data_IF_998725924097
#
_entry.id   IF_998725924097
#
_cell.length_a   1.000
_cell.length_b   1.000
_cell.length_c   1.000
_cell.angle_alpha   90.00
_cell.angle_beta   90.00
_cell.angle_gamma   90.00
#
_symmetry.space_group_name_H-M   'P 1'
#
loop_
_entity.id
_entity.type
_entity.pdbx_description
1 polymer ?
#
# COMPACT_ATOMS: atom_id res chain seq x y z
N UNK A 1 -12.77 3.87 13.16
CA UNK A 1 -12.16 4.09 14.88
C UNK A 1 -12.50 2.54 15.11
N UNK A 2 -11.84 1.76 15.93
CA UNK A 2 -12.17 0.28 16.63
C UNK A 2 -12.73 0.52 17.50
N UNK A 3 -13.89 -0.35 16.89
CA UNK A 3 -15.19 -1.35 17.89
C UNK A 3 -14.64 -3.06 18.12
N UNK A 4 -15.15 -3.47 19.50
CA UNK A 4 -15.28 -4.82 19.45
C UNK A 4 -16.62 -5.64 18.09
N UNK A 5 -15.74 -6.61 17.77
CA UNK A 5 -16.81 -7.49 17.11
C UNK A 5 -18.32 -7.93 17.52
N UNK A 6 -18.42 -7.98 18.73
CA UNK A 6 -19.27 -8.15 19.88
C UNK A 6 -20.20 -7.25 20.05
N UNK A 7 -19.73 -6.19 20.08
CA UNK A 7 -20.74 -5.23 19.84
C UNK A 7 -21.52 -4.50 18.63
N UNK A 8 -20.99 -5.35 17.55
CA UNK A 8 -21.76 -4.49 16.35
C UNK A 8 -22.72 -6.01 16.27
N UNK A 9 -24.23 -5.63 16.31
CA UNK A 9 -25.39 -6.12 16.08
C UNK A 9 -25.75 -6.49 14.55
N UNK A 10 -25.90 -7.71 14.40
CA UNK A 10 -26.32 -8.54 12.85
C UNK A 10 -27.71 -8.54 12.73
N UNK A 11 -28.26 -8.21 11.90
CA UNK A 11 -30.04 -8.05 11.09
C UNK A 11 -30.12 -9.84 10.85
N UNK A 12 -30.98 -10.16 11.00
CA UNK A 12 -31.26 -11.55 10.31
C UNK A 12 -31.22 -11.88 9.34
N UNK A 13 -31.74 -10.99 8.25
CA UNK A 13 -31.52 -11.14 7.01
C UNK A 13 -30.16 -11.06 6.39
N UNK A 14 -28.89 -10.71 7.12
CA UNK A 14 -27.68 -11.13 6.87
C UNK A 14 -27.49 -12.70 7.22
N UNK A 15 -28.15 -13.23 8.12
CA UNK A 15 -27.69 -14.55 8.24
C UNK A 15 -28.95 -15.82 7.30
N UNK A 16 -29.64 -14.90 7.17
CA UNK A 16 -30.85 -15.61 6.38
C UNK A 16 -30.49 -15.95 4.78
N UNK A 17 -29.36 -14.33 4.10
CA UNK A 17 -28.65 -14.36 3.06
C UNK A 17 -27.51 -14.80 2.86
N UNK A 18 -27.02 -15.52 2.69
CA UNK A 18 -25.53 -16.21 3.35
C UNK A 18 -24.88 -15.22 1.98
N UNK A 19 -23.31 -15.24 2.39
CA UNK A 19 -22.52 -14.25 1.23
C UNK A 19 -22.28 -15.47 -0.14
N UNK A 20 -22.31 -15.19 -1.47
CA UNK A 20 -21.78 -15.82 -2.35
C UNK A 20 -20.64 -16.08 -2.23
N UNK A 21 -20.13 -17.62 -2.42
CA UNK A 21 -18.69 -18.07 -1.96
C UNK A 21 -17.77 -17.30 -2.33
N UNK A 22 -17.78 -16.84 -3.96
CA UNK A 22 -16.10 -15.61 -4.37
C UNK A 22 -16.06 -14.23 -3.64
N UNK A 23 -17.29 -14.21 -3.08
CA UNK A 23 -17.22 -12.99 -2.39
C UNK A 23 -16.53 -13.25 -0.94
N UNK A 24 -16.58 -14.19 -0.33
CA UNK A 24 -15.92 -14.86 1.07
C UNK A 24 -14.23 -15.19 0.42
N UNK A 25 -13.97 -15.87 -0.90
CA UNK A 25 -13.15 -16.41 -1.24
C UNK A 25 -12.10 -14.93 -1.94
N UNK A 26 -12.27 -14.19 -2.20
CA UNK A 26 -11.72 -12.75 -2.48
C UNK A 26 -11.49 -12.34 -1.17
N UNK A 27 -12.15 -11.98 -0.28
CA UNK A 27 -12.22 -11.45 0.78
C UNK A 27 -11.30 -12.10 1.99
N UNK A 28 -10.94 -13.70 1.80
CA UNK A 28 -10.13 -14.78 2.35
C UNK A 28 -8.48 -14.75 2.10
N UNK A 29 -8.42 -14.68 0.41
CA UNK A 29 -7.17 -14.02 -0.31
C UNK A 29 -6.51 -12.96 0.08
N UNK A 30 -7.63 -12.55 0.17
CA UNK A 30 -6.55 -10.79 1.13
C UNK A 30 -6.05 -10.85 2.63
N UNK A 31 -7.43 -11.69 3.07
CA UNK A 31 -6.48 -11.60 4.81
C UNK A 31 -5.61 -12.69 4.66
N UNK A 32 -5.22 -13.52 4.26
CA UNK A 32 -4.63 -14.71 4.13
C UNK A 32 -2.91 -13.79 3.87
N UNK A 33 -3.28 -12.59 2.48
CA UNK A 33 -1.65 -11.78 2.41
C UNK A 33 -1.32 -10.92 2.89
N UNK A 34 -2.44 -10.28 3.59
CA UNK A 34 -2.05 -8.90 4.01
C UNK A 34 -2.16 -8.96 6.09
N UNK A 35 -2.80 -10.10 6.32
CA UNK A 35 -3.92 -9.68 8.01
C UNK A 35 -4.17 -8.76 8.02
N UNK A 36 -5.38 -8.31 7.66
CA UNK A 36 -5.84 -6.86 8.02
C UNK A 36 -6.95 -6.87 7.33
N UNK A 37 -7.84 -5.67 7.61
CA UNK A 37 -8.91 -5.67 6.89
C UNK A 37 -8.55 -4.85 6.07
N UNK A 38 -9.53 -5.21 4.66
CA UNK A 38 -9.39 -5.01 3.44
C UNK A 38 -10.78 -3.70 3.20
N UNK A 39 -11.53 -3.59 3.98
CA UNK A 39 -12.59 -2.55 3.82
C UNK A 39 -13.20 -2.75 5.15
N UNK A 40 -13.20 -1.44 5.99
CA UNK A 40 -14.19 -0.84 7.02
C UNK A 40 -15.70 -1.67 7.21
N UNK A 41 -16.12 -2.09 8.08
CA UNK A 41 -17.74 -2.51 8.89
C UNK A 41 -18.52 -1.30 8.86
N UNK A 42 -19.39 -1.57 8.16
CA UNK A 42 -19.84 0.08 7.92
C UNK A 42 -21.30 -0.30 9.27
N UNK A 43 -21.25 0.49 10.21
CA UNK A 43 -22.37 0.33 11.04
C UNK A 43 -23.43 1.63 11.11
N UNK A 44 -24.61 1.85 11.64
CA UNK A 44 -25.08 2.52 11.45
C UNK A 44 -25.21 3.38 13.06
N UNK A 45 -26.06 4.34 13.61
CA UNK A 45 -26.15 4.61 15.06
C UNK A 45 -26.34 4.21 16.02
N UNK A 46 -27.37 2.63 16.20
CA UNK A 46 -27.94 2.23 17.01
C UNK A 46 -26.52 0.94 16.95
N UNK A 47 -25.89 0.80 16.09
CA UNK A 47 -24.76 -0.51 16.26
C UNK A 47 -24.76 -1.81 15.24
N UNK A 48 -26.20 -1.00 14.62
CA UNK A 48 -26.24 -2.60 13.25
C UNK A 48 -25.02 -2.57 12.32
N UNK A 49 -25.07 -3.71 11.80
CA UNK A 49 -24.31 -3.88 10.57
C UNK A 49 -25.16 -3.29 9.40
N UNK A 50 -24.11 -2.23 8.54
CA UNK A 50 -25.13 -2.34 7.14
C UNK A 50 -24.63 -2.61 5.76
N UNK A 51 -22.97 -3.21 6.06
CA UNK A 51 -22.71 -3.28 4.88
C UNK A 51 -21.06 -3.58 5.61
N UNK A 52 -20.28 -5.00 4.93
CA UNK A 52 -19.08 -5.49 5.14
C UNK A 52 -19.45 -6.80 5.98
N UNK A 53 -20.56 -7.89 5.57
CA UNK A 53 -20.72 -8.36 6.68
C UNK A 53 -19.88 -9.96 6.01
N UNK A 54 -19.20 -9.83 4.74
CA UNK A 54 -18.48 -10.97 4.20
C UNK A 54 -17.22 -10.43 5.12
N UNK A 55 -16.63 -9.25 5.43
CA UNK A 55 -15.76 -8.95 6.32
C UNK A 55 -15.65 -9.58 7.79
N UNK A 56 -16.94 -9.29 7.99
CA UNK A 56 -16.99 -9.17 9.59
C UNK A 56 -17.15 -11.06 9.68
N UNK A 57 -17.87 -11.89 8.95
CA UNK A 57 -17.25 -13.23 9.08
C UNK A 57 -16.27 -13.56 8.93
N UNK A 58 -15.29 -13.48 7.83
CA UNK A 58 -13.51 -13.65 7.40
C UNK A 58 -12.88 -13.24 8.91
N UNK A 59 -13.29 -11.87 9.61
CA UNK A 59 -12.73 -11.55 11.13
C UNK A 59 -13.20 -12.53 12.33
N UNK A 60 -14.36 -12.99 12.09
CA UNK A 60 -14.60 -14.15 13.01
C UNK A 60 -13.73 -14.95 12.94
N UNK A 61 -14.01 -15.64 11.57
CA UNK A 61 -13.34 -17.16 11.16
C UNK A 61 -11.56 -16.91 11.97
N UNK A 62 -10.74 -16.13 11.51
CA UNK A 62 -9.96 -15.65 12.01
C UNK A 62 -9.71 -15.20 13.48
N UNK A 63 -10.52 -15.59 14.40
CA UNK A 63 -10.47 -14.84 16.34
C UNK A 63 -9.62 -13.88 16.18
N UNK A 64 -10.75 -12.53 15.55
CA UNK A 64 -10.62 -11.19 15.72
C UNK A 64 -11.39 -10.39 16.35
N UNK A 65 -11.03 -10.02 17.40
CA UNK A 65 -12.00 -9.29 18.85
C UNK A 65 -12.88 -7.78 18.07
N UNK A 66 -11.34 -7.16 17.52
CA UNK A 66 -11.73 -5.76 17.02
C UNK A 66 -11.57 -5.83 15.79
N UNK A 67 -12.65 -4.60 15.20
CA UNK A 67 -12.20 -4.19 14.05
C UNK A 67 -12.61 -2.25 14.02
N UNK A 68 -11.79 -2.23 12.68
CA UNK A 68 -11.91 -1.13 11.97
C UNK A 68 -13.49 -0.82 11.52
N UNK A 69 -14.14 -0.08 12.26
CA UNK A 69 -15.46 0.49 11.81
C UNK A 69 -15.73 1.65 11.43
N UNK A 70 -16.67 2.43 10.05
CA UNK A 70 -17.06 3.27 9.84
C UNK A 70 -18.33 3.89 9.94
N UNK A 71 -19.25 4.76 10.42
CA UNK A 71 -20.57 4.97 11.04
C UNK A 71 -21.12 5.83 10.17
N UNK A 72 -21.96 5.14 9.14
CA UNK A 72 -23.29 6.18 8.35
C UNK A 72 -24.21 5.35 8.33
N UNK A 73 -25.52 5.92 8.21
CA UNK A 73 -26.69 5.87 8.01
C UNK A 73 -27.58 5.66 6.88
N UNK A 74 -26.23 5.73 5.53
CA UNK A 74 -26.66 5.38 3.66
C UNK A 74 -25.89 4.44 3.74
N UNK A 75 -26.88 3.57 3.16
CA UNK A 75 -26.86 2.33 1.98
C UNK A 75 -25.79 3.05 0.89
N UNK A 76 -24.74 2.22 0.74
CA UNK A 76 -24.36 2.52 -0.29
C UNK A 76 -23.66 1.53 -1.51
N UNK A 77 -23.85 2.08 -2.59
CA UNK A 77 -23.97 0.90 -3.86
C UNK A 77 -22.17 -0.16 -4.02
N UNK A 78 -21.56 0.52 -3.49
CA UNK A 78 -19.97 0.67 -3.04
C UNK A 78 -19.21 1.42 -2.11
N UNK A 79 -18.71 0.91 -1.09
CA UNK A 79 -17.51 1.66 -0.40
C UNK A 79 -16.37 1.41 -0.67
N UNK A 80 -15.57 2.70 0.06
CA UNK A 80 -14.02 2.35 -0.51
C UNK A 80 -13.36 1.31 0.03
N UNK A 81 -12.53 0.50 -0.29
CA UNK A 81 -11.42 -0.17 0.19
C UNK A 81 -10.25 1.02 0.92
N UNK A 82 -10.17 0.10 2.40
CA UNK A 82 -9.33 0.74 3.55
C UNK A 82 -8.35 1.12 2.83
N UNK A 83 -7.42 2.47 2.76
CA UNK A 83 -6.15 1.94 1.83
C UNK A 83 -5.13 1.92 2.79
N UNK A 84 -4.77 0.68 1.70
CA UNK A 84 -3.64 -0.04 2.45
C UNK A 84 -2.52 1.18 3.04
N UNK A 85 -2.41 1.30 4.41
CA UNK A 85 -0.90 1.92 4.65
C UNK A 85 0.68 1.75 4.60
N UNK A 86 0.20 0.40 3.41
CA UNK A 86 1.06 -0.15 3.33
C UNK A 86 1.77 0.22 1.48
N UNK A 87 2.33 1.48 2.10
CA UNK A 87 3.53 2.52 0.52
C UNK A 87 4.38 2.09 1.03
N UNK A 88 5.11 2.59 -0.01
CA UNK A 88 6.53 2.58 0.45
C UNK A 88 7.37 3.24 1.38
N UNK A 89 6.17 4.34 1.88
CA UNK A 89 6.55 4.87 2.73
C UNK A 89 6.90 4.09 4.31
N UNK A 90 6.26 2.42 4.36
CA UNK A 90 6.65 1.87 5.38
C UNK A 90 6.67 0.79 5.45
N UNK A 91 7.26 -0.08 4.16
CA UNK A 91 7.83 -0.95 4.05
C UNK A 91 9.36 -0.97 2.91
N UNK A 92 9.69 -2.34 3.53
CA UNK A 92 11.01 -1.75 3.11
C UNK A 92 11.40 -1.71 1.82
N UNK A 93 11.95 -0.27 1.47
CA UNK A 93 11.92 0.00 -0.14
C UNK A 93 13.60 0.50 0.09
N UNK A 94 14.11 0.32 -1.42
CA UNK A 94 15.22 0.96 -1.70
C UNK A 94 15.52 2.45 -2.23
N UNK A 95 15.78 3.53 -2.05
CA UNK A 95 16.07 4.57 -2.29
C UNK A 95 17.01 4.73 -3.04
N UNK A 96 17.27 5.90 -4.21
CA UNK A 96 18.37 6.42 -4.56
C UNK A 96 18.41 7.76 -4.37
N UNK A 97 19.44 8.36 -3.89
CA UNK A 97 19.99 9.68 -3.79
C UNK A 97 20.85 9.75 -5.18
N UNK A 98 20.37 11.19 -5.72
CA UNK A 98 21.46 11.26 -6.82
C UNK A 98 21.23 12.56 -7.21
N UNK A 99 22.11 13.03 -8.82
CA UNK A 99 22.16 14.50 -9.25
C UNK A 99 21.75 14.49 -10.72
N UNK A 100 21.03 15.29 -11.16
CA UNK A 100 20.91 15.83 -12.71
C UNK A 100 22.53 16.08 -13.18
N UNK A 101 22.97 15.14 -14.63
CA UNK A 101 24.38 15.38 -15.03
C UNK A 101 24.17 17.06 -15.74
N UNK A 102 25.16 17.93 -15.34
CA UNK A 102 25.69 19.03 -15.84
C UNK A 102 24.72 19.35 -14.86
N UNK A 103 23.94 19.54 -13.38
CA UNK A 103 22.93 20.39 -12.38
C UNK A 103 24.19 20.92 -12.12
N UNK A 104 25.01 22.63 -11.85
CA UNK A 104 25.67 23.13 -11.16
C UNK A 104 25.43 23.42 -9.54
N UNK A 105 24.14 23.18 -9.64
CA UNK A 105 23.87 23.54 -7.91
C UNK A 105 23.85 22.32 -7.16
N UNK A 106 24.95 21.56 -7.92
CA UNK A 106 25.06 20.04 -7.39
C UNK A 106 23.60 19.51 -6.27
N UNK A 107 22.65 19.45 -6.63
CA UNK A 107 21.12 19.29 -5.94
C UNK A 107 21.55 17.79 -5.84
N UNK A 108 21.29 17.48 -4.38
CA UNK A 108 20.81 15.96 -4.37
C UNK A 108 19.52 16.01 -4.41
N UNK A 109 18.55 14.43 -5.27
CA UNK A 109 17.03 14.64 -5.31
C UNK A 109 17.30 13.00 -5.07
N UNK A 110 16.14 12.43 -4.60
CA UNK A 110 15.44 11.37 -4.12
C UNK A 110 14.69 10.36 -4.99
N UNK A 111 15.29 9.31 -5.57
CA UNK A 111 13.86 8.06 -6.19
C UNK A 111 13.64 6.83 -5.26
N UNK A 112 12.70 6.32 -5.39
CA UNK A 112 12.79 4.57 -5.09
C UNK A 112 12.97 3.78 -5.99
N UNK A 113 13.20 2.70 -5.96
CA UNK A 113 12.72 1.90 -6.56
C UNK A 113 11.34 0.59 -6.79
N UNK A 114 10.70 0.52 -7.67
CA UNK A 114 9.69 -0.24 -7.35
C UNK A 114 10.07 -1.58 -6.54
N UNK A 115 8.98 -2.12 -5.93
CA UNK A 115 9.10 -3.35 -5.12
C UNK A 115 9.02 -4.89 -5.85
N UNK A 116 8.67 -4.54 -6.84
CA UNK A 116 8.38 -5.70 -7.94
C UNK A 116 9.45 -6.81 -7.65
N UNK A 117 9.10 -8.21 -7.48
CA UNK A 117 10.56 -8.91 -7.77
C UNK A 117 11.16 -8.58 -9.19
N UNK A 118 10.87 -8.06 -9.79
CA UNK A 118 11.48 -8.35 -11.11
C UNK A 118 12.73 -6.82 -11.22
N UNK A 119 12.92 -6.48 -9.95
CA UNK A 119 13.38 -5.05 -9.99
C UNK A 119 14.63 -5.47 -8.95
N UNK A 120 14.57 -6.97 -8.11
CA UNK A 120 15.68 -7.34 -7.27
C UNK A 120 16.73 -7.20 -7.78
N UNK A 121 17.43 -7.55 -9.19
CA UNK A 121 18.84 -7.72 -9.79
C UNK A 121 19.36 -6.00 -9.75
N UNK A 122 18.93 -5.07 -10.27
CA UNK A 122 18.43 -4.29 -10.39
C UNK A 122 19.27 -3.10 -8.77
N UNK A 123 18.61 -3.64 -7.91
CA UNK A 123 18.68 -3.16 -6.77
C UNK A 123 20.08 -3.89 -6.06
N UNK A 124 20.21 -4.44 -6.64
CA UNK A 124 21.47 -5.49 -6.20
C UNK A 124 23.04 -4.88 -6.91
N UNK A 125 22.95 -4.81 -7.87
CA UNK A 125 23.56 -4.14 -9.20
C UNK A 125 24.10 -2.76 -8.91
N UNK A 126 23.10 -1.93 -8.85
CA UNK A 126 23.46 -0.43 -8.96
C UNK A 126 24.12 0.28 -7.38
N UNK A 127 24.81 1.28 -7.83
CA UNK A 127 25.96 1.65 -6.92
C UNK A 127 26.36 3.57 -7.59
N UNK A 128 26.92 3.69 -6.47
CA UNK A 128 27.46 5.84 -6.85
C UNK A 128 27.76 5.20 -8.04
N UNK A 129 27.85 6.75 -8.68
CA UNK A 129 28.29 7.06 -9.73
C UNK A 129 28.30 5.82 -11.05
N UNK A 130 26.89 5.15 -10.87
CA UNK A 130 26.35 4.55 -12.15
C UNK A 130 25.47 5.77 -12.73
N UNK A 131 24.53 5.57 -13.87
CA UNK A 131 23.80 6.54 -14.62
C UNK A 131 22.97 5.99 -14.70
N UNK A 132 21.77 6.16 -14.19
CA UNK A 132 20.26 5.73 -14.19
C UNK A 132 19.40 6.44 -14.95
N UNK A 133 18.21 6.39 -14.94
CA UNK A 133 16.91 7.10 -15.64
C UNK A 133 15.66 6.95 -14.73
N UNK A 134 15.36 8.47 -14.06
CA UNK A 134 14.84 8.67 -13.17
C UNK A 134 13.13 8.85 -14.02
N UNK A 135 11.66 9.34 -13.06
CA UNK A 135 11.02 9.86 -13.79
C UNK A 135 11.35 11.19 -12.80
N UNK A 136 10.78 12.43 -13.41
CA UNK A 136 11.12 13.50 -13.50
C UNK A 136 9.62 14.43 -13.05
N UNK A 137 9.42 15.04 -12.92
CA UNK A 137 7.95 16.33 -12.81
C UNK A 137 7.82 16.36 -14.21
N UNK A 138 7.96 15.97 -15.64
CA UNK A 138 7.51 15.94 -16.51
C UNK A 138 8.46 15.11 -17.87
N UNK A 139 9.31 14.72 -17.11
CA UNK A 139 10.20 13.49 -18.17
C UNK A 139 10.82 12.28 -17.73
N UNK A 140 11.30 11.39 -18.21
CA UNK A 140 12.51 10.61 -17.98
C UNK A 140 13.71 11.69 -18.09
N UNK A 141 14.60 11.26 -16.94
CA UNK A 141 15.24 12.22 -17.07
C UNK A 141 17.08 11.46 -16.57
N UNK A 142 18.37 11.29 -16.84
CA UNK A 142 19.56 10.71 -16.41
C UNK A 142 19.38 11.47 -15.01
N UNK A 143 20.37 10.37 -14.18
CA UNK A 143 20.41 10.93 -12.94
C UNK A 143 21.97 10.11 -12.59
N UNK A 144 22.92 10.66 -11.78
CA UNK A 144 24.31 9.80 -11.31
C UNK A 144 23.51 9.57 -10.11
N UNK A 145 23.96 8.62 -9.25
CA UNK A 145 23.93 7.87 -8.50
C UNK A 145 24.65 8.43 -7.38
N UNK A 146 24.76 8.61 -6.01
CA UNK A 146 25.66 9.42 -5.12
C UNK A 146 25.26 8.63 -4.22
N UNK A 147 24.32 7.57 -3.99
CA UNK A 147 24.06 6.88 -2.49
C UNK A 147 22.75 6.00 -2.49
N UNK A 148 23.01 4.81 -2.00
CA UNK A 148 21.69 3.52 -2.45
C UNK A 148 21.42 3.37 -0.95
N UNK A 149 19.84 3.59 -0.82
CA UNK A 149 19.37 3.06 1.65
C UNK A 149 18.49 2.37 1.15
N UNK A 150 18.10 1.09 1.45
CA UNK A 150 17.12 0.45 1.61
C UNK A 150 16.99 0.59 3.26
N UNK A 151 15.45 0.88 3.46
CA UNK A 151 15.04 1.12 4.90
C UNK A 151 13.91 0.90 4.96
N UNK A 152 12.98 0.74 6.11
CA UNK A 152 11.51 0.78 6.16
C UNK A 152 10.85 1.49 6.62
N UNK A 153 11.59 2.99 6.48
CA UNK A 153 10.77 4.45 6.75
C UNK A 153 11.62 5.32 5.65
N UNK A 154 10.06 5.76 5.15
CA UNK A 154 10.78 6.72 4.18
C UNK A 154 11.06 7.80 4.62
N UNK A 155 12.67 8.68 3.92
CA UNK A 155 14.01 9.47 4.11
C UNK A 155 13.39 10.77 4.37
N UNK A 156 11.83 10.96 3.95
CA UNK A 156 11.86 12.19 3.35
C UNK A 156 10.09 12.08 3.27
N UNK A 157 9.66 13.52 3.92
CA UNK A 157 8.08 14.00 3.85
C UNK A 157 7.66 13.70 3.18
N UNK A 158 7.66 14.34 1.48
CA UNK A 158 7.43 15.05 0.51
C UNK A 158 7.48 13.53 -0.19
N UNK A 159 6.09 13.16 -1.66
CA UNK A 159 6.21 12.12 -2.49
C UNK A 159 7.66 11.88 -3.46
N UNK A 160 7.72 10.18 -3.12
CA UNK A 160 9.01 10.48 -3.66
C UNK A 160 9.20 9.72 -5.38
N UNK A 161 10.01 10.06 -6.44
CA UNK A 161 9.27 9.30 -7.73
C UNK A 161 9.90 8.36 -7.73
N UNK A 162 9.81 7.29 -8.62
CA UNK A 162 10.11 5.80 -9.12
C UNK A 162 11.47 6.15 -9.92
N UNK A 163 12.60 5.14 -10.02
CA UNK A 163 13.59 4.76 -11.05
C UNK A 163 12.68 4.49 -12.30
N UNK A 164 12.75 5.05 -13.93
CA UNK A 164 12.02 4.84 -15.01
C UNK A 164 12.71 3.60 -15.11
N UNK A 165 14.18 3.28 -15.28
CA UNK A 165 14.82 1.91 -15.57
C UNK A 165 14.96 1.46 -15.58
N UNK A 166 15.38 -0.35 -15.82
CA UNK A 166 16.75 -1.21 -14.69
C UNK A 166 17.83 -1.28 -15.27
N UNK A 167 17.92 0.15 -16.73
CA UNK A 167 19.19 0.07 -17.15
C UNK A 167 20.66 0.81 -16.53
N UNK A 168 21.32 0.55 -16.17
CA UNK A 168 22.42 0.86 -15.49
C UNK A 168 23.67 0.99 -16.61
N UNK A 169 23.89 2.63 -16.92
CA UNK A 169 25.02 2.96 -17.59
C UNK A 169 26.12 3.21 -16.65
N UNK A 170 27.19 2.71 -16.82
CA UNK A 170 28.53 2.60 -16.44
C UNK A 170 29.39 3.39 -16.99
N UNK A 171 29.91 4.50 -16.43
CA UNK A 171 31.49 4.94 -17.12
C UNK A 171 32.59 3.69 -17.49
N UNK A 172 33.03 4.04 -18.23
CA UNK A 172 34.05 2.71 -18.47
C UNK A 172 35.60 3.34 -18.13
#
# INVERSE_FOLDING_TARGET
MKRKLSEIKIRDAFKETPPAEHKMEECRNYWNKNHKQGRYLVVNKDGYLIDGYVQYLILKENNIYEADVQMSNKLRKKWKRMKNKDTYRNQLTTYIYGKHPGDEKKKIYIWRVPNGDSWKEFKQNVKPDDMIFCYSKKRTAPVIVTDVVTTKECPVIYPVNKVASKNIVKED
#
